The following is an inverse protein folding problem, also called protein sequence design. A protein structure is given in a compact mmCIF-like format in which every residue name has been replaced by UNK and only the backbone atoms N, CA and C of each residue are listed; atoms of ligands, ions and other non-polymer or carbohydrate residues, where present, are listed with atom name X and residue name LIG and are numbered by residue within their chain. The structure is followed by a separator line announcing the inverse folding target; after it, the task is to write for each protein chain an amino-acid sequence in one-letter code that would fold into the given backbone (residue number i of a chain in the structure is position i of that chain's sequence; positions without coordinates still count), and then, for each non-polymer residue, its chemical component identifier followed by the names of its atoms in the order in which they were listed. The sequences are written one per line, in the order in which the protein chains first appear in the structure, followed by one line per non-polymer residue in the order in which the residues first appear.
data_IF_429830533121
#
_entry.id   IF_429830533121
#
_cell.length_a   1.000
_cell.length_b   1.000
_cell.length_c   1.000
_cell.angle_alpha   90.00
_cell.angle_beta   90.00
_cell.angle_gamma   90.00
#
_symmetry.space_group_name_H-M   'P 1'
#
loop_
_entity.id
_entity.type
_entity.pdbx_description
1 polymer ?
#
# COMPACT_ATOMS: atom_id res chain seq x y z
N UNK A 1 0.55 1.22 26.36
CA UNK A 1 1.37 1.55 25.46
C UNK A 1 0.65 1.66 24.40
N UNK A 2 -0.71 1.88 23.92
CA UNK A 2 -1.60 1.51 22.09
C UNK A 2 -0.55 1.19 21.16
N UNK A 3 -0.30 0.51 20.77
CA UNK A 3 0.14 0.33 19.30
C UNK A 3 -0.76 1.02 18.50
N UNK A 4 -0.10 1.88 17.89
CA UNK A 4 -0.60 2.87 16.65
C UNK A 4 -0.78 1.44 15.54
N UNK A 5 -1.66 0.83 14.95
CA UNK A 5 -1.28 0.59 13.67
C UNK A 5 -2.90 0.53 12.76
N UNK A 6 -2.02 0.33 11.30
CA UNK A 6 -3.26 0.74 10.59
C UNK A 6 -3.94 -0.95 10.07
N UNK A 7 -5.51 -0.67 10.31
CA UNK A 7 -6.09 -1.92 10.04
C UNK A 7 -6.59 -2.62 8.98
N UNK A 8 -6.54 -3.48 8.03
CA UNK A 8 -6.49 -3.52 6.35
C UNK A 8 -7.51 -4.40 7.07
N UNK A 9 -9.04 -4.30 6.39
CA UNK A 9 -10.19 -5.02 6.31
C UNK A 9 -10.49 -5.64 4.55
N UNK A 10 -10.17 -7.01 4.37
CA UNK A 10 -11.32 -7.32 2.92
C UNK A 10 -12.50 -7.32 3.79
N UNK A 11 -13.33 -7.86 2.62
CA UNK A 11 -14.85 -8.18 2.36
C UNK A 11 -14.53 -9.81 3.01
N UNK A 12 -13.62 -10.68 2.46
CA UNK A 12 -13.50 -11.72 2.81
C UNK A 12 -13.48 -12.12 4.50
N UNK A 13 -13.39 -10.82 5.39
CA UNK A 13 -13.03 -10.70 6.49
C UNK A 13 -11.85 -11.18 7.18
N UNK A 14 -10.78 -11.01 5.77
CA UNK A 14 -9.39 -11.03 6.35
C UNK A 14 -8.65 -9.74 7.06
N UNK A 15 -8.45 -9.41 8.34
CA UNK A 15 -8.16 -8.15 9.09
C UNK A 15 -6.36 -8.23 9.18
N UNK A 16 -5.61 -7.58 8.80
CA UNK A 16 -4.14 -7.51 8.66
C UNK A 16 -3.95 -6.09 9.43
N UNK A 17 -3.22 -6.52 10.66
CA UNK A 17 -2.15 -5.08 11.49
C UNK A 17 -1.27 -4.81 10.34
N UNK A 18 -0.94 -3.65 9.78
CA UNK A 18 0.15 -3.16 9.38
C UNK A 18 1.07 -2.18 9.58
N UNK A 19 1.94 -1.83 9.92
CA UNK A 19 2.70 -1.08 10.10
C UNK A 19 3.13 -0.10 9.40
N UNK A 20 2.75 0.12 7.97
CA UNK A 20 2.94 0.63 6.58
C UNK A 20 2.18 0.49 5.99
N UNK A 21 1.37 1.20 4.56
CA UNK A 21 0.56 1.37 3.91
C UNK A 21 0.95 2.07 2.98
N UNK A 22 0.23 1.40 1.45
CA UNK A 22 0.85 2.42 0.52
C UNK A 22 -0.84 2.08 -0.10
N UNK A 23 -1.65 3.04 -0.58
CA UNK A 23 -2.82 2.83 -1.26
C UNK A 23 -2.67 3.61 -2.63
N UNK A 24 -3.16 2.68 -3.46
CA UNK A 24 -2.78 2.94 -4.80
C UNK A 24 -3.89 3.03 -5.80
N UNK A 25 -4.80 4.23 -5.50
CA UNK A 25 -5.91 3.60 -6.17
C UNK A 25 -6.02 3.88 -7.86
N UNK A 26 -7.04 2.90 -8.36
CA UNK A 26 -6.67 3.08 -9.79
C UNK A 26 -6.84 4.36 -10.51
N UNK A 27 -7.57 5.72 -10.10
CA UNK A 27 -7.20 6.82 -10.26
C UNK A 27 -5.67 7.37 -10.40
N UNK A 28 -4.92 6.71 -9.72
CA UNK A 28 -3.48 6.84 -9.14
C UNK A 28 -2.62 6.68 -11.03
N UNK A 29 -3.21 5.71 -11.54
CA UNK A 29 -2.55 5.34 -13.11
C UNK A 29 -2.64 6.73 -14.05
N UNK A 30 -3.55 7.69 -13.45
CA UNK A 30 -3.89 8.52 -14.52
C UNK A 30 -2.90 10.21 -13.63
N UNK A 31 -3.45 9.90 -12.21
CA UNK A 31 -3.18 11.18 -11.29
C UNK A 31 -2.85 10.76 -10.22
N UNK A 32 -1.04 10.07 -9.91
CA UNK A 32 -0.43 10.23 -9.04
C UNK A 32 -0.25 10.78 -7.70
N UNK A 33 -1.22 11.95 -7.39
CA UNK A 33 -1.55 12.55 -6.74
C UNK A 33 -2.33 11.94 -5.56
N UNK A 34 -3.00 11.26 -6.04
CA UNK A 34 -4.51 10.02 -5.38
C UNK A 34 -3.57 8.93 -4.50
N UNK A 35 -2.28 8.64 -4.69
CA UNK A 35 -1.41 7.85 -3.75
C UNK A 35 -1.69 8.58 -2.54
N UNK A 36 -1.85 7.55 -1.90
CA UNK A 36 -1.97 8.02 -0.33
C UNK A 36 -1.31 6.79 0.91
N UNK A 37 -0.23 7.53 1.77
CA UNK A 37 0.70 6.59 2.25
C UNK A 37 0.60 6.91 3.77
N UNK A 38 0.67 5.74 4.26
CA UNK A 38 0.44 5.59 5.95
C UNK A 38 1.45 5.33 6.81
N UNK A 39 1.82 5.27 7.90
CA UNK A 39 2.40 4.69 8.54
C UNK A 39 2.42 5.22 10.21
N UNK A 40 3.07 3.97 10.88
CA UNK A 40 2.53 4.30 12.35
C UNK A 40 3.78 4.91 12.98
N UNK A 41 4.69 4.87 11.80
CA UNK A 41 6.37 5.50 12.41
C UNK A 41 5.88 6.73 12.10
N UNK A 42 5.81 8.16 12.91
CA UNK A 42 5.81 9.43 12.64
C UNK A 42 7.33 9.95 12.12
N UNK A 43 8.02 9.10 12.08
CA UNK A 43 9.63 9.54 11.63
C UNK A 43 10.06 10.29 10.79
N UNK A 44 11.31 10.70 10.41
CA UNK A 44 11.65 11.38 9.24
C UNK A 44 12.19 10.73 8.21
N UNK A 45 12.29 9.21 8.45
CA UNK A 45 12.36 8.02 7.86
C UNK A 45 11.45 7.89 7.22
N UNK A 46 9.79 7.86 7.28
CA UNK A 46 9.11 6.97 6.71
C UNK A 46 9.09 6.95 5.56
N UNK A 47 9.37 8.19 4.60
CA UNK A 47 9.77 8.39 3.10
C UNK A 47 10.78 7.39 2.99
N UNK A 48 11.10 6.76 3.27
CA UNK A 48 12.45 5.91 2.86
C UNK A 48 11.46 4.34 3.13
N UNK A 49 11.09 4.13 4.30
CA UNK A 49 10.06 3.02 4.19
C UNK A 49 8.77 2.82 3.23
N UNK A 50 8.33 3.66 3.03
CA UNK A 50 7.51 3.69 1.83
C UNK A 50 8.16 3.50 0.33
N UNK A 51 9.43 3.92 0.28
CA UNK A 51 10.02 3.41 -0.90
C UNK A 51 10.47 2.29 -0.71
N UNK A 52 11.30 1.65 -0.02
CA UNK A 52 11.54 0.46 0.21
C UNK A 52 10.48 -0.60 -0.18
N UNK A 53 9.63 -0.55 0.52
CA UNK A 53 7.85 -1.04 0.22
C UNK A 53 7.47 -1.24 -0.84
N UNK A 54 7.54 0.02 -1.89
CA UNK A 54 7.29 -0.27 -3.15
C UNK A 54 8.30 -0.69 -4.05
N UNK A 55 8.92 -0.59 -3.58
CA UNK A 55 10.65 -1.29 -4.56
C UNK A 55 10.96 -2.82 -4.24
N UNK A 56 10.32 -3.30 -2.70
CA UNK A 56 10.22 -4.28 -2.94
C UNK A 56 9.58 -5.32 -3.35
N UNK A 57 7.83 -4.68 -3.54
CA UNK A 57 6.74 -5.14 -4.03
C UNK A 57 7.01 -5.03 -5.45
N UNK A 58 7.23 -4.14 -6.42
CA UNK A 58 7.47 -4.33 -7.46
C UNK A 58 8.66 -5.41 -7.91
N UNK A 59 9.82 -5.54 -7.41
CA UNK A 59 10.88 -6.11 -7.39
C UNK A 59 10.56 -7.67 -7.75
N UNK A 60 9.49 -8.28 -5.78
CA UNK A 60 8.73 -9.27 -5.96
C UNK A 60 8.18 -9.91 -7.16
N UNK A 61 7.25 -9.05 -7.58
CA UNK A 61 6.35 -8.94 -8.94
C UNK A 61 6.75 -9.48 -10.19
N UNK A 62 8.07 -8.84 -10.37
CA UNK A 62 8.95 -9.27 -11.41
C UNK A 62 9.53 -10.41 -11.44
N UNK A 63 10.31 -10.88 -10.01
CA UNK A 63 10.85 -11.86 -10.00
C UNK A 63 9.57 -13.37 -9.56
N UNK A 64 8.17 -12.85 -9.81
CA UNK A 64 6.93 -13.99 -9.14
C UNK A 64 6.93 -14.65 -8.10
N UNK A 65 7.66 -13.93 -7.34
CA UNK A 65 7.34 -14.04 -5.83
C UNK A 65 6.44 -13.24 -5.53
N UNK A 66 6.28 -12.78 -6.05
CA UNK A 66 4.63 -11.71 -5.12
C UNK A 66 3.77 -12.36 -4.86
N UNK A 67 3.48 -12.92 -3.96
CA UNK A 67 1.87 -12.56 -3.63
C UNK A 67 0.46 -12.18 -3.64
N UNK A 68 -0.27 -11.77 -4.44
CA UNK A 68 -1.35 -10.57 -4.52
C UNK A 68 -2.76 -11.14 -4.24
N UNK A 69 -3.21 -10.84 -3.33
CA UNK A 69 -4.71 -11.42 -2.55
C UNK A 69 -5.73 -10.46 -3.51
N UNK A 70 -6.12 -11.13 -4.29
CA UNK A 70 -7.44 -10.72 -4.94
C UNK A 70 -8.43 -10.34 -4.13
N UNK A 71 -9.00 -8.84 -4.31
CA UNK A 71 -10.46 -8.38 -3.35
C UNK A 71 -11.50 -8.48 -4.65
N UNK A 72 -12.53 -8.89 -4.61
CA UNK A 72 -13.43 -9.19 -4.97
C UNK A 72 -14.66 -7.20 -5.01
N UNK A 73 -14.42 -7.24 -3.19
CA UNK A 73 -15.33 -6.00 -2.69
C UNK A 73 -14.17 -4.88 -2.75
N UNK A 74 -14.61 -3.85 -1.95
CA UNK A 74 -13.81 -2.65 -1.46
C UNK A 74 -13.06 -2.81 0.08
N UNK A 75 -12.20 -2.63 -0.25
CA UNK A 75 -10.92 -2.70 1.25
C UNK A 75 -11.04 -1.31 1.63
N UNK A 76 -10.94 -1.63 3.01
CA UNK A 76 -11.68 -0.59 4.60
C UNK A 76 -9.57 -0.58 5.29
N UNK A 77 -9.54 0.50 5.41
CA UNK A 77 -8.27 0.74 6.19
C UNK A 77 -9.22 1.80 7.49
N UNK A 78 -8.61 0.96 8.43
CA UNK A 78 -8.65 1.89 9.70
C UNK A 78 -7.56 2.56 10.47
N UNK A 79 -7.50 3.45 10.87
CA UNK A 79 -6.46 4.14 11.71
C UNK A 79 -6.98 5.24 12.28
N UNK A 80 -5.77 5.77 13.54
CA UNK A 80 -6.07 7.08 14.26
C UNK A 80 -6.24 8.15 13.77
N UNK A 81 -6.37 8.08 12.64
CA UNK A 81 -6.55 9.51 11.44
C UNK A 81 -7.98 9.53 10.73
N UNK A 82 -8.74 8.25 10.81
CA UNK A 82 -9.70 7.75 10.39
C UNK A 82 -9.93 6.89 9.58
N UNK A 83 -11.06 6.58 8.70
CA UNK A 83 -11.09 5.06 7.79
C UNK A 83 -10.84 5.96 6.47
N UNK A 84 -10.69 4.84 5.52
CA UNK A 84 -10.66 5.20 3.97
C UNK A 84 -11.16 3.72 3.60
N UNK A 85 -11.87 3.87 2.77
CA UNK A 85 -12.22 3.11 1.65
C UNK A 85 -11.76 2.71 0.42
N UNK A 86 -11.33 1.78 -0.23
CA UNK A 86 -10.44 1.55 -1.17
C UNK A 86 -11.78 0.53 -2.37
N UNK A 87 -12.27 1.36 -3.20
CA UNK A 87 -13.28 0.91 -3.83
C UNK A 87 -12.20 0.34 -5.25
N UNK A 88 -11.72 0.58 -5.71
CA UNK A 88 -10.74 0.48 -6.87
C UNK A 88 -9.27 0.73 -6.57
N UNK A 89 -8.87 -0.17 -7.23
CA UNK A 89 -6.92 -0.02 -7.05
C UNK A 89 -6.23 -1.41 -6.09
N UNK A 90 -4.51 -0.68 -5.76
CA UNK A 90 -4.18 -1.76 -4.75
C UNK A 90 -4.07 -1.12 -3.40
N UNK A 91 -3.73 -2.03 -2.65
CA UNK A 91 -3.25 -1.94 -1.24
C UNK A 91 -1.94 -2.76 -0.67
N UNK A 92 -0.33 -1.96 -0.86
CA UNK A 92 0.42 -2.54 -0.30
C UNK A 92 0.30 -1.97 0.94
N UNK A 93 1.00 -3.38 1.37
CA UNK A 93 1.33 -3.35 3.37
C UNK A 93 2.15 -4.07 3.93
N UNK A 94 2.76 -3.09 4.62
CA UNK A 94 4.02 -4.55 5.49
C UNK A 94 3.11 -4.55 7.21
N UNK A 95 3.24 -5.76 7.09
CA UNK A 95 1.99 -6.34 8.15
C UNK A 95 3.40 -5.78 9.24
N UNK A 96 2.99 -6.03 10.76
CA UNK A 96 3.34 -6.17 11.70
C UNK A 96 4.62 -6.70 12.15
N UNK A 97 4.89 -7.75 11.70
CA UNK A 97 5.43 -8.94 10.86
C UNK A 97 7.03 -8.67 10.72
N UNK A 98 6.96 -7.76 9.59
CA UNK A 98 7.76 -6.88 8.81
C UNK A 98 7.46 -8.07 7.49
N UNK A 99 6.21 -8.93 7.34
CA UNK A 99 6.21 -9.16 5.79
C UNK A 99 5.41 -8.21 4.80
N UNK A 100 5.19 -8.77 3.83
CA UNK A 100 4.86 -7.92 2.36
C UNK A 100 3.09 -8.91 2.51
N UNK A 101 2.19 -7.77 2.47
CA UNK A 101 0.95 -8.20 2.15
C UNK A 101 0.61 -7.48 0.84
N UNK A 102 -0.06 -7.79 -0.04
CA UNK A 102 -0.59 -6.63 -1.45
C UNK A 102 -2.02 -7.45 -1.66
N UNK A 103 -2.74 -6.34 -1.53
CA UNK A 103 -4.48 -6.64 -2.09
C UNK A 103 -4.76 -6.01 -3.03
N UNK A 104 -5.44 -6.60 -4.33
CA UNK A 104 -5.32 -5.79 -5.92
C UNK A 104 -7.24 -5.89 -6.10
N UNK A 105 -7.75 -5.44 -6.35
CA UNK A 105 -9.19 -5.78 -6.63
C UNK A 105 -9.33 -6.41 -8.20
N UNK A 106 -10.28 -7.27 -8.52
CA UNK A 106 -10.41 -8.05 -9.34
C UNK A 106 -10.29 -7.32 -10.46
N UNK A 107 -9.39 -7.83 -11.89
CA UNK A 107 -10.02 -6.78 -13.24
C UNK A 107 -8.50 -6.11 -13.12
N UNK A 108 -7.77 -5.37 -12.05
CA UNK A 108 -7.68 -4.60 -12.53
C UNK A 108 -5.51 -4.80 -12.66
N UNK A 109 -4.96 -3.74 -13.35
CA UNK A 109 -3.97 -3.64 -14.44
C UNK A 109 -2.21 -3.74 -12.87
N UNK A 110 -2.64 -4.82 -12.29
CA UNK A 110 -1.19 -5.05 -11.15
C UNK A 110 -0.25 -4.35 -11.33
N UNK A 111 0.64 -4.49 -12.62
CA UNK A 111 1.87 -4.49 -13.22
C UNK A 111 2.19 -3.08 -12.85
N UNK A 112 0.95 -2.39 -13.50
CA UNK A 112 1.05 -0.85 -13.43
C UNK A 112 0.59 -0.42 -12.44
N UNK A 113 -0.29 -0.76 -11.48
CA UNK A 113 -0.47 -0.39 -9.93
C UNK A 113 0.76 -0.15 -9.58
N UNK A 114 1.82 -1.08 -8.83
CA UNK A 114 3.12 -1.44 -8.78
C UNK A 114 4.29 -0.75 -9.67
N UNK A 115 3.82 -0.40 -10.88
CA UNK A 115 4.70 0.86 -11.59
C UNK A 115 4.26 2.37 -10.98
N UNK A 116 3.39 2.45 -10.98
CA UNK A 116 2.75 3.88 -10.35
C UNK A 116 3.45 4.34 -8.81
N UNK A 117 3.10 2.95 -8.08
CA UNK A 117 3.28 3.31 -6.79
C UNK A 117 4.83 3.33 -6.78
N UNK A 118 6.15 2.61 -7.50
CA UNK A 118 7.29 2.40 -7.37
C UNK A 118 7.53 4.23 -8.03
N UNK A 119 7.30 4.30 -9.26
CA UNK A 119 7.83 5.60 -9.95
C UNK A 119 7.11 6.61 -8.62
N UNK A 120 6.37 6.65 -8.45
CA UNK A 120 5.41 8.06 -7.19
C UNK A 120 6.57 7.89 -6.11
N UNK A 121 7.15 6.43 -5.06
CA UNK A 121 7.98 6.63 -4.30
C UNK A 121 9.55 6.93 -4.49
N UNK A 122 9.56 6.72 -5.44
CA UNK A 122 10.99 7.02 -6.04
C UNK A 122 10.89 8.33 -6.58
N UNK A 123 10.03 9.76 -6.87
CA UNK A 123 10.70 10.91 -7.26
C UNK A 123 10.71 11.13 -6.21
N UNK A 124 9.53 10.89 -5.17
CA UNK A 124 9.25 11.76 -3.48
C UNK A 124 10.50 11.28 -3.02
N UNK A 125 11.21 10.45 -2.98
CA UNK A 125 12.78 10.47 -2.50
C UNK A 125 13.48 11.64 -3.00
N UNK A 126 13.51 11.35 -4.33
CA UNK A 126 14.30 12.10 -5.24
C UNK A 126 14.22 13.24 -4.96
N UNK A 127 13.09 13.81 -5.02
CA UNK A 127 12.68 15.33 -4.91
C UNK A 127 12.74 16.39 -3.40
N UNK A 128 12.92 15.44 -2.14
CA UNK A 128 12.47 15.72 -0.91
C UNK A 128 11.68 16.59 -0.84
N UNK A 129 10.28 16.08 -1.21
CA UNK A 129 9.01 17.02 -1.07
C UNK A 129 8.39 16.57 0.50
#
# INVERSE_FOLDING_TARGET
MGQDSIRVHTAEGKTIKCSTVILVPEIALSEAGHIKLLSCNSSPQAKHEFHALAQMAFIQFQDEELEINMATESIKLEWNGGDIEVSSGMVICRDLSGGLEVFCHSGQLQRKLLEAAHRFCTRWIRLDI
#
